data_IF_076437625202
#
_entry.id   IF_076437625202
#
_cell.length_a   1.000
_cell.length_b   1.000
_cell.length_c   1.000
_cell.angle_alpha   90.00
_cell.angle_beta   90.00
_cell.angle_gamma   90.00
#
_symmetry.space_group_name_H-M   'P 1'
#
loop_
_entity.id
_entity.type
_entity.pdbx_description
1 polymer ?
#
# COMPACT_ATOMS: atom_id res chain seq x y z
N UNK A 1 -0.87 -2.29 -23.90
CA UNK A 1 -1.83 -1.94 -23.08
C UNK A 1 -3.16 -1.68 -24.01
N UNK A 2 -4.13 -2.28 -22.67
CA UNK A 2 -5.52 -2.24 -23.23
C UNK A 2 -6.34 -0.87 -22.83
N UNK A 3 -7.08 -1.01 -23.89
CA UNK A 3 -7.97 0.46 -23.28
C UNK A 3 -7.41 2.19 -23.81
N UNK A 4 -6.60 2.18 -24.84
CA UNK A 4 -5.61 2.83 -25.00
C UNK A 4 -5.09 3.99 -23.60
N UNK A 5 -4.66 3.41 -22.47
CA UNK A 5 -4.06 3.65 -21.78
C UNK A 5 -2.41 3.68 -21.90
N UNK A 6 -1.53 4.79 -21.61
CA UNK A 6 -0.18 4.67 -21.70
C UNK A 6 0.46 4.52 -20.58
N UNK A 7 1.13 3.03 -19.73
CA UNK A 7 1.69 2.74 -18.88
C UNK A 7 3.32 3.07 -19.34
N UNK A 8 4.34 3.82 -18.72
CA UNK A 8 5.48 3.95 -18.55
C UNK A 8 6.29 3.63 -17.46
N UNK A 9 7.45 2.89 -17.15
CA UNK A 9 8.60 3.25 -16.36
C UNK A 9 9.80 3.79 -16.17
N UNK A 10 10.66 4.50 -15.57
CA UNK A 10 11.62 4.50 -15.77
C UNK A 10 11.39 6.23 -16.16
N UNK A 11 10.34 6.96 -15.30
CA UNK A 11 9.99 8.31 -16.15
C UNK A 11 9.79 9.23 -14.38
N UNK A 12 10.10 10.09 -14.19
CA UNK A 12 10.04 10.96 -13.02
C UNK A 12 9.19 12.30 -13.38
N UNK A 13 8.37 12.42 -12.73
CA UNK A 13 7.24 13.42 -13.01
C UNK A 13 8.00 14.76 -11.86
N UNK A 14 8.47 15.92 -12.67
CA UNK A 14 9.50 17.51 -12.27
C UNK A 14 8.63 18.63 -11.58
N UNK A 15 7.17 17.59 -11.40
CA UNK A 15 5.58 18.87 -11.28
C UNK A 15 5.03 18.82 -11.76
N UNK A 16 3.67 19.79 -11.69
CA UNK A 16 2.73 20.09 -12.54
C UNK A 16 2.30 21.54 -12.40
N UNK A 17 2.09 22.77 -13.59
CA UNK A 17 1.64 23.80 -13.94
C UNK A 17 0.72 23.51 -14.45
N UNK A 18 -0.54 24.44 -14.25
CA UNK A 18 -1.79 24.75 -15.12
C UNK A 18 -1.17 25.72 -15.83
N UNK A 19 -2.02 25.99 -17.23
CA UNK A 19 -1.68 26.53 -18.38
C UNK A 19 -2.58 27.78 -18.03
N UNK A 20 -3.03 28.45 -19.01
CA UNK A 20 -3.67 29.89 -19.37
C UNK A 20 -5.33 29.47 -19.85
N UNK A 21 -4.97 28.32 -20.60
CA UNK A 21 -6.44 26.58 -20.54
C UNK A 21 -6.93 26.21 -20.12
N UNK A 22 -6.50 26.23 -18.55
CA UNK A 22 -6.55 25.78 -17.14
C UNK A 22 -6.62 23.92 -17.52
N UNK A 23 -5.58 23.56 -18.49
CA UNK A 23 -4.85 22.27 -18.33
C UNK A 23 -3.67 21.97 -17.31
N UNK A 24 -3.55 20.92 -17.37
CA UNK A 24 -2.19 20.69 -16.34
C UNK A 24 -1.13 20.32 -17.64
N UNK A 25 0.15 21.08 -16.91
CA UNK A 25 1.10 20.55 -18.07
C UNK A 25 2.10 20.00 -16.61
N UNK A 26 2.19 19.14 -16.93
CA UNK A 26 3.70 18.07 -16.29
C UNK A 26 4.82 18.19 -16.83
N UNK A 27 5.66 18.47 -16.10
CA UNK A 27 7.36 18.11 -16.69
C UNK A 27 7.49 16.94 -16.06
N UNK A 28 8.62 15.80 -17.26
CA UNK A 28 8.56 14.47 -16.91
C UNK A 28 9.77 14.23 -17.11
N UNK A 29 10.79 13.69 -16.88
CA UNK A 29 12.44 12.93 -16.90
C UNK A 29 12.12 11.82 -16.66
N UNK A 30 12.72 11.10 -18.19
CA UNK A 30 13.43 10.16 -18.25
C UNK A 30 14.84 9.47 -17.33
N UNK A 31 14.73 8.90 -16.45
CA UNK A 31 15.38 7.94 -15.50
C UNK A 31 16.58 8.01 -16.23
N UNK A 32 16.10 7.43 -17.15
CA UNK A 32 17.73 6.33 -17.64
C UNK A 32 18.57 7.31 -18.81
N UNK A 33 17.98 7.99 -19.27
CA UNK A 33 18.64 8.95 -20.60
C UNK A 33 18.68 10.58 -19.89
N UNK A 34 17.85 10.90 -19.06
CA UNK A 34 18.07 12.33 -18.69
C UNK A 34 17.25 13.19 -19.93
N UNK A 35 16.28 12.61 -20.90
CA UNK A 35 15.52 12.87 -21.40
C UNK A 35 14.41 13.78 -21.06
N UNK A 36 13.53 14.70 -21.01
CA UNK A 36 12.49 15.83 -20.49
C UNK A 36 11.28 15.85 -21.78
N UNK A 37 9.83 15.67 -21.31
CA UNK A 37 8.86 15.84 -22.08
C UNK A 37 7.91 16.27 -20.88
N UNK A 38 7.16 16.63 -21.74
CA UNK A 38 5.79 17.80 -21.60
C UNK A 38 4.92 16.78 -21.57
N UNK A 39 3.87 16.54 -20.77
CA UNK A 39 2.22 16.02 -21.06
C UNK A 39 1.08 17.19 -20.48
N UNK A 40 0.47 17.36 -21.45
CA UNK A 40 -0.73 17.91 -20.86
C UNK A 40 -2.20 17.38 -20.78
N UNK A 41 -2.70 17.09 -19.67
CA UNK A 41 -3.78 16.99 -19.29
C UNK A 41 -4.90 17.51 -18.56
N UNK A 42 -6.00 17.14 -18.78
CA UNK A 42 -7.21 17.64 -17.75
C UNK A 42 -7.24 17.79 -16.49
N UNK A 43 -7.05 16.38 -16.17
CA UNK A 43 -7.03 16.18 -14.94
C UNK A 43 -5.37 15.54 -14.22
N UNK A 44 -5.34 15.66 -13.01
CA UNK A 44 -4.30 14.79 -12.41
C UNK A 44 -4.77 14.08 -11.69
N UNK A 45 -4.00 12.67 -11.05
CA UNK A 45 -4.22 11.95 -9.93
C UNK A 45 -3.32 11.42 -9.46
N UNK A 46 -2.62 12.05 -8.31
CA UNK A 46 -1.44 12.13 -7.59
C UNK A 46 -1.63 11.08 -6.75
N UNK A 47 -1.35 9.63 -7.19
CA UNK A 47 -1.00 8.41 -6.68
C UNK A 47 0.05 7.85 -6.66
N UNK A 48 1.58 8.57 -5.88
CA UNK A 48 2.87 8.30 -6.02
C UNK A 48 2.99 7.80 -4.43
N UNK A 49 2.09 7.20 -3.36
CA UNK A 49 1.82 6.67 -2.74
C UNK A 49 3.03 7.05 -1.92
N UNK A 50 4.18 6.72 -0.92
CA UNK A 50 4.97 7.58 0.50
C UNK A 50 5.07 9.19 -0.39
N UNK A 51 5.25 9.27 -1.14
CA UNK A 51 5.67 10.36 -2.44
C UNK A 51 4.51 11.64 -2.63
N UNK A 52 3.43 10.84 -2.21
CA UNK A 52 2.76 12.45 -2.33
C UNK A 52 2.57 13.67 -1.63
N UNK A 53 2.74 13.88 -0.47
CA UNK A 53 3.12 15.00 0.03
C UNK A 53 3.93 15.90 -1.15
N UNK A 54 5.18 14.99 -1.71
CA UNK A 54 6.41 15.52 -2.08
C UNK A 54 6.14 16.11 -3.92
N UNK A 55 5.38 15.38 -4.11
CA UNK A 55 5.05 15.95 -5.17
C UNK A 55 3.41 16.30 -5.00
N UNK A 56 2.61 16.75 -4.16
CA UNK A 56 1.80 17.94 -3.93
C UNK A 56 2.51 18.82 -3.93
N UNK A 57 3.42 19.15 -2.93
CA UNK A 57 4.56 20.60 -3.15
C UNK A 57 5.23 20.98 -4.19
N UNK A 58 5.53 19.92 -4.67
CA UNK A 58 6.74 20.76 -6.33
C UNK A 58 5.83 21.01 -7.18
N UNK A 59 4.35 20.42 -7.25
CA UNK A 59 2.89 20.95 -8.09
C UNK A 59 2.27 22.20 -7.25
N UNK A 60 2.53 22.58 -6.19
CA UNK A 60 1.70 23.62 -5.34
C UNK A 60 0.19 23.19 -5.01
N UNK A 61 -0.17 22.08 -4.54
CA UNK A 61 -1.27 21.69 -4.31
C UNK A 61 -1.23 21.75 -2.57
N UNK A 62 -2.29 22.15 -2.22
CA UNK A 62 -2.64 21.96 -0.79
C UNK A 62 -3.58 20.77 -0.57
N UNK A 63 -3.42 20.60 0.51
CA UNK A 63 -4.01 18.94 0.99
C UNK A 63 -4.72 19.42 2.45
N UNK A 64 -6.24 18.63 2.59
CA UNK A 64 -6.29 18.14 3.84
C UNK A 64 -5.82 17.29 4.96
N UNK A 65 -4.81 16.41 3.80
CA UNK A 65 -4.12 15.00 4.34
C UNK A 65 -3.14 15.52 4.21
N UNK A 66 -2.29 14.75 4.79
CA UNK A 66 -0.43 14.17 4.61
C UNK A 66 -0.39 13.22 5.69
N UNK A 67 1.16 12.71 5.27
CA UNK A 67 1.55 11.11 5.87
C UNK A 67 2.43 11.50 7.37
N UNK A 68 2.70 10.69 7.61
CA UNK A 68 3.47 10.05 8.69
C UNK A 68 3.81 8.60 8.21
N UNK A 69 5.36 8.32 8.55
CA UNK A 69 5.63 7.09 8.03
C UNK A 69 6.16 6.34 9.33
N UNK A 70 6.57 5.47 8.88
CA UNK A 70 6.20 3.83 9.45
C UNK A 70 7.41 2.69 9.02
N UNK A 71 8.23 2.33 9.31
CA UNK A 71 9.25 1.43 8.79
C UNK A 71 8.69 0.22 9.44
N UNK A 72 8.76 -0.78 8.74
CA UNK A 72 8.70 -2.09 9.06
C UNK A 72 9.81 -3.05 8.00
N UNK A 73 10.83 -3.89 8.67
CA UNK A 73 11.61 -4.72 8.06
C UNK A 73 11.00 -6.24 8.49
N UNK A 74 11.44 -7.27 7.62
CA UNK A 74 11.82 -8.61 7.64
C UNK A 74 13.35 -8.87 7.45
N UNK A 75 13.05 -10.15 8.53
CA UNK A 75 14.54 -10.99 8.20
C UNK A 75 13.76 -11.85 7.31
N UNK A 76 15.13 -12.38 6.57
CA UNK A 76 14.39 -13.92 5.53
C UNK A 76 16.17 -14.87 6.28
N UNK A 77 15.37 -15.83 7.20
CA UNK A 77 16.64 -16.74 7.61
C UNK A 77 16.31 -18.15 7.01
N UNK A 78 17.27 -18.75 7.12
CA UNK A 78 16.80 -21.06 7.13
C UNK A 78 15.49 -20.93 7.39
N UNK A 79 15.68 -21.92 6.62
CA UNK A 79 14.03 -22.72 7.40
C UNK A 79 14.05 -22.77 8.78
N UNK A 80 13.33 -22.64 9.77
CA UNK A 80 13.27 -22.48 11.01
C UNK A 80 11.75 -23.56 11.67
N UNK A 81 10.96 -24.43 10.77
CA UNK A 81 10.25 -25.24 10.85
C UNK A 81 10.33 -25.72 9.90
N UNK A 82 9.72 -27.03 9.78
CA UNK A 82 8.88 -28.11 8.38
C UNK A 82 7.34 -27.56 8.17
N UNK A 83 6.97 -26.65 8.97
CA UNK A 83 5.34 -26.39 9.06
C UNK A 83 5.08 -25.32 7.75
N UNK A 84 4.40 -25.65 7.10
CA UNK A 84 3.99 -24.82 5.86
C UNK A 84 2.87 -23.55 6.15
N UNK A 85 2.30 -24.02 7.41
CA UNK A 85 1.89 -22.50 8.26
C UNK A 85 2.27 -21.54 8.65
N UNK A 86 1.82 -20.19 8.53
CA UNK A 86 2.30 -18.74 9.05
C UNK A 86 1.98 -19.05 10.50
N UNK A 87 3.10 -18.92 11.03
CA UNK A 87 3.22 -18.78 12.54
C UNK A 87 2.75 -17.40 12.89
N UNK A 88 1.99 -16.88 14.22
CA UNK A 88 1.36 -15.42 14.16
C UNK A 88 1.80 -15.33 16.10
N UNK A 89 2.60 -14.56 16.19
CA UNK A 89 2.18 -14.68 17.99
C UNK A 89 2.91 -12.77 18.24
N UNK A 90 2.69 -12.15 19.29
CA UNK A 90 2.82 -10.89 19.80
C UNK A 90 4.03 -10.95 20.24
N UNK A 91 4.56 -9.82 19.62
CA UNK A 91 6.42 -9.33 19.92
C UNK A 91 6.12 -8.63 21.58
N UNK A 92 7.27 -8.21 22.18
CA UNK A 92 7.25 -7.68 23.21
C UNK A 92 6.22 -6.14 23.42
N UNK A 93 6.51 -5.78 22.32
CA UNK A 93 5.58 -4.32 22.54
C UNK A 93 3.93 -4.81 21.90
N UNK A 94 3.55 -5.71 22.02
CA UNK A 94 2.56 -6.03 21.57
C UNK A 94 1.64 -5.97 20.10
N UNK A 95 2.70 -6.05 19.41
CA UNK A 95 2.25 -6.20 17.71
C UNK A 95 2.31 -7.45 17.24
N UNK A 96 1.52 -7.79 16.46
CA UNK A 96 1.36 -9.01 15.59
C UNK A 96 2.72 -9.14 14.85
N UNK A 97 3.61 -10.61 15.33
CA UNK A 97 5.02 -10.83 14.34
C UNK A 97 4.31 -12.09 13.60
N UNK A 98 5.27 -12.32 12.44
CA UNK A 98 4.65 -13.47 11.71
C UNK A 98 6.12 -14.33 11.83
N UNK A 99 6.44 -15.61 11.36
CA UNK A 99 7.23 -16.24 10.48
C UNK A 99 6.47 -17.17 9.79
N UNK A 100 7.21 -16.53 8.63
CA UNK A 100 6.03 -17.04 7.45
C UNK A 100 7.05 -17.87 6.20
N UNK A 101 6.91 -19.18 6.30
CA UNK A 101 7.43 -20.33 5.19
C UNK A 101 7.90 -19.82 4.05
N UNK A 102 8.56 -20.15 3.22
CA UNK A 102 9.29 -19.37 1.63
C UNK A 102 9.93 -20.35 1.17
N UNK A 103 9.69 -21.51 1.00
CA UNK A 103 9.79 -22.91 0.41
C UNK A 103 11.05 -23.41 1.86
N UNK A 104 12.51 -23.09 1.56
CA UNK A 104 13.81 -23.79 2.46
C UNK A 104 14.17 -22.48 3.08
N UNK A 105 13.46 -21.11 3.53
CA UNK A 105 13.87 -20.28 4.52
C UNK A 105 12.29 -19.77 4.90
N UNK A 106 12.71 -19.02 5.56
CA UNK A 106 11.62 -18.57 6.63
C UNK A 106 11.63 -16.80 6.49
N UNK A 107 10.89 -16.02 6.35
CA UNK A 107 10.94 -14.72 6.75
C UNK A 107 10.18 -14.47 7.72
N UNK A 108 11.14 -13.80 8.79
CA UNK A 108 10.49 -13.22 9.86
C UNK A 108 10.18 -11.36 10.07
N UNK A 109 9.21 -11.17 10.84
CA UNK A 109 9.00 -9.64 11.24
C UNK A 109 7.45 -9.53 11.68
N UNK A 110 7.15 -8.37 11.74
CA UNK A 110 7.95 -7.01 11.19
C UNK A 110 7.92 -6.35 12.28
N UNK A 111 8.95 -5.11 12.31
CA UNK A 111 8.84 -3.98 13.23
C UNK A 111 7.82 -2.88 12.70
N UNK A 112 7.63 -1.65 13.87
CA UNK A 112 6.86 -0.46 13.48
C UNK A 112 7.79 0.61 14.30
N UNK A 113 8.38 1.29 13.69
CA UNK A 113 9.50 2.33 13.52
C UNK A 113 9.12 3.43 13.09
N UNK A 114 8.67 4.56 14.00
CA UNK A 114 8.69 5.73 13.34
C UNK A 114 9.81 6.15 12.34
N UNK A 115 9.42 6.84 11.34
CA UNK A 115 10.69 7.80 10.10
C UNK A 115 9.90 8.94 9.87
N UNK A 116 11.00 9.77 9.12
CA UNK A 116 11.00 11.19 9.16
C UNK A 116 10.44 11.49 7.35
N UNK A 117 11.24 10.02 6.76
CA UNK A 117 11.40 10.14 5.34
C UNK A 117 10.97 8.89 4.85
N UNK A 118 10.18 9.22 3.47
CA UNK A 118 10.60 7.15 3.06
C UNK A 118 11.42 6.45 2.56
N UNK A 119 12.47 7.30 2.30
CA UNK A 119 14.54 6.59 2.29
C UNK A 119 14.17 6.20 3.67
N UNK A 120 15.22 4.76 3.52
CA UNK A 120 14.85 4.29 4.98
C UNK A 120 15.80 2.83 4.65
N UNK A 121 16.58 2.67 5.60
CA UNK A 121 17.29 1.13 5.89
C UNK A 121 16.93 0.25 6.92
N UNK A 122 17.79 -0.99 6.83
CA UNK A 122 17.84 -1.75 8.34
C UNK A 122 18.84 -1.41 9.53
N UNK A 123 18.28 -0.96 10.59
CA UNK A 123 19.35 -0.84 11.57
C UNK A 123 19.53 -1.63 12.33
N UNK A 124 20.83 -1.69 13.15
CA UNK A 124 20.81 -2.90 13.89
C UNK A 124 19.99 -3.28 14.89
N UNK A 125 19.40 -1.95 15.46
CA UNK A 125 18.34 -2.14 16.32
C UNK A 125 17.03 -2.67 15.71
N UNK A 126 16.81 -2.57 14.71
CA UNK A 126 15.77 -3.53 13.80
C UNK A 126 16.03 -5.22 13.78
N UNK A 127 17.13 -5.35 13.24
CA UNK A 127 17.77 -7.06 13.47
C UNK A 127 17.84 -7.42 14.64
N UNK A 128 18.37 -6.76 16.25
CA UNK A 128 18.25 -7.39 16.86
C UNK A 128 16.58 -7.11 17.88
N UNK A 129 15.80 -6.82 17.88
CA UNK A 129 14.53 -6.68 17.89
C UNK A 129 13.74 -7.79 17.45
N UNK A 130 14.08 -8.22 16.09
CA UNK A 130 13.45 -9.40 15.50
C UNK A 130 14.08 -10.37 15.24
N UNK A 131 15.49 -10.68 15.97
CA UNK A 131 15.94 -11.81 16.09
C UNK A 131 15.44 -12.26 17.98
N UNK A 132 15.47 -11.38 18.85
CA UNK A 132 15.31 -11.69 20.13
C UNK A 132 14.13 -11.78 20.02
N UNK A 133 12.85 -11.14 19.44
CA UNK A 133 11.31 -11.91 19.26
C UNK A 133 11.29 -13.04 18.74
N UNK A 134 12.19 -13.86 17.74
CA UNK A 134 11.78 -15.06 17.14
C UNK A 134 12.44 -16.24 18.21
N UNK A 135 13.67 -15.85 18.52
CA UNK A 135 14.45 -16.57 19.64
C UNK A 135 13.77 -17.24 21.07
N UNK A 136 12.98 -15.65 21.52
CA UNK A 136 12.04 -15.96 22.69
C UNK A 136 10.50 -16.98 22.63
N UNK A 137 10.36 -16.39 21.30
CA UNK A 137 8.93 -17.27 20.91
C UNK A 137 8.71 -19.03 20.50
N UNK A 138 10.30 -18.81 20.01
CA UNK A 138 9.66 -20.24 19.55
C UNK A 138 11.16 -21.26 20.11
N UNK A 139 10.75 -22.33 20.13
CA UNK A 139 11.84 -23.28 20.77
C UNK A 139 12.68 -23.70 19.82
N UNK A 140 13.39 -22.86 19.42
CA UNK A 140 14.47 -23.50 18.15
C UNK A 140 16.12 -24.27 18.54
N UNK A 141 16.20 -25.35 17.72
CA UNK A 141 17.39 -26.01 18.41
C UNK A 141 18.77 -25.42 18.58
N UNK A 142 18.77 -24.09 17.96
CA UNK A 142 19.92 -22.99 18.32
C UNK A 142 19.15 -21.83 17.81
N UNK A 143 19.59 -20.71 18.33
CA UNK A 143 19.24 -19.54 18.62
C UNK A 143 19.51 -18.73 17.16
N UNK A 144 18.76 -18.07 16.12
CA UNK A 144 18.94 -17.30 15.26
C UNK A 144 20.11 -15.88 15.65
N UNK A 145 21.09 -15.94 15.22
CA UNK A 145 22.10 -14.80 15.33
C UNK A 145 22.07 -13.61 13.62
N UNK A 146 23.29 -13.02 13.78
CA UNK A 146 22.85 -12.30 12.58
C UNK A 146 23.62 -12.50 11.52
N UNK A 147 24.37 -13.68 11.56
CA UNK A 147 25.22 -14.23 10.71
C UNK A 147 24.18 -15.73 9.97
N UNK A 148 23.37 -15.84 10.56
CA UNK A 148 21.76 -16.25 9.86
C UNK A 148 20.97 -15.20 9.00
N UNK A 149 20.77 -14.14 9.00
CA UNK A 149 20.64 -13.45 8.16
C UNK A 149 21.07 -13.61 6.74
N UNK A 150 19.95 -13.99 5.71
CA UNK A 150 19.99 -14.12 4.54
C UNK A 150 20.07 -13.14 3.20
N UNK A 151 19.14 -12.24 3.80
CA UNK A 151 18.50 -10.66 3.17
C UNK A 151 17.42 -10.29 4.21
N UNK A 152 17.15 -8.81 3.52
CA UNK A 152 16.44 -8.25 4.69
C UNK A 152 15.66 -7.59 3.39
N UNK A 153 14.60 -7.00 4.25
CA UNK A 153 12.92 -6.46 3.76
C UNK A 153 13.38 -5.41 4.43
N UNK A 154 13.19 -3.69 3.81
CA UNK A 154 12.60 -2.82 4.73
C UNK A 154 11.72 -2.08 3.71
N UNK A 155 10.30 -1.71 4.44
CA UNK A 155 9.27 -0.65 3.40
C UNK A 155 9.18 0.00 4.63
N UNK A 156 8.02 1.07 4.16
CA UNK A 156 7.52 2.27 5.24
C UNK A 156 6.44 1.99 4.50
N UNK A 157 5.58 2.14 5.29
CA UNK A 157 3.58 2.79 5.62
C UNK A 157 3.60 4.10 6.09
N UNK A 158 2.81 4.74 4.81
CA UNK A 158 2.34 5.60 4.56
C UNK A 158 1.15 6.09 5.61
N UNK A 159 0.69 6.26 6.46
CA UNK A 159 -0.28 6.67 7.37
C UNK A 159 -1.02 8.24 7.13
N UNK A 160 -1.90 8.07 7.59
CA UNK A 160 -2.65 9.16 7.06
C UNK A 160 -3.11 10.02 8.30
N UNK A 161 -3.00 11.17 8.34
CA UNK A 161 -2.88 12.06 9.27
C UNK A 161 -3.59 13.65 8.51
N UNK A 162 -4.73 14.38 9.82
CA UNK A 162 -4.78 15.15 8.89
C UNK A 162 -4.22 16.14 9.14
N UNK A 163 -4.22 17.61 8.20
CA UNK A 163 -3.11 18.69 8.24
C UNK A 163 -3.51 19.36 9.37
N UNK A 164 -2.59 20.16 10.34
CA UNK A 164 -2.73 20.75 11.42
C UNK A 164 -3.18 19.93 12.60
N UNK A 165 -3.45 18.48 12.25
CA UNK A 165 -4.00 17.98 14.05
C UNK A 165 -2.48 17.89 14.53
N UNK A 166 -2.65 18.64 15.69
CA UNK A 166 -1.47 18.79 16.94
C UNK A 166 -1.34 17.72 17.40
N UNK A 167 -2.33 16.69 18.13
CA UNK A 167 -2.70 15.62 18.76
C UNK A 167 -2.05 14.30 18.47
N UNK A 168 -1.23 14.37 17.43
CA UNK A 168 -0.44 13.26 16.87
C UNK A 168 1.34 13.38 17.58
N UNK A 169 1.37 13.83 18.38
CA UNK A 169 2.67 14.11 19.09
C UNK A 169 3.63 13.10 19.36
N UNK A 170 2.52 12.26 20.78
CA UNK A 170 3.57 11.44 21.32
C UNK A 170 3.14 9.75 21.51
N UNK A 171 1.94 9.47 21.37
CA UNK A 171 1.45 8.07 21.57
C UNK A 171 0.47 7.48 20.57
N UNK A 172 -0.22 7.37 19.74
CA UNK A 172 -1.38 6.89 19.00
C UNK A 172 -0.95 6.77 17.62
N UNK A 173 -0.08 7.01 17.13
CA UNK A 173 0.37 6.48 15.65
C UNK A 173 0.24 5.13 15.81
N UNK A 174 0.77 4.34 16.32
CA UNK A 174 0.86 2.88 16.15
C UNK A 174 -1.30 2.22 15.94
N UNK A 175 -2.02 3.36 16.28
CA UNK A 175 -3.29 3.09 16.14
C UNK A 175 -4.05 3.91 14.67
N UNK A 176 -3.29 5.07 14.46
CA UNK A 176 -3.38 5.25 12.98
C UNK A 176 -4.29 4.45 12.24
N UNK A 177 -4.68 4.79 10.82
CA UNK A 177 -5.82 4.48 10.08
C UNK A 177 -5.12 4.13 8.83
N UNK A 178 -4.91 2.89 8.79
CA UNK A 178 -4.52 2.19 7.41
C UNK A 178 -5.31 2.17 6.19
N UNK A 179 -6.85 3.37 5.94
CA UNK A 179 -7.28 3.36 5.06
C UNK A 179 -6.53 4.32 4.42
N UNK A 180 -7.46 4.34 3.08
CA UNK A 180 -6.88 5.77 2.50
C UNK A 180 -7.46 6.52 1.91
N UNK A 181 -7.01 7.72 2.17
CA UNK A 181 -8.23 9.19 2.15
C UNK A 181 -7.93 9.41 0.61
N UNK A 182 -8.78 10.40 -0.06
CA UNK A 182 -8.55 11.07 -0.91
C UNK A 182 -8.94 12.81 -1.36
N UNK A 183 -8.01 13.60 -1.44
CA UNK A 183 -8.40 14.79 -1.38
C UNK A 183 -8.56 15.15 -2.68
N UNK A 184 -9.21 16.32 -2.96
CA UNK A 184 -9.87 16.62 -4.33
C UNK A 184 -9.86 18.35 -4.12
N UNK A 185 -8.58 19.04 -5.11
CA UNK A 185 -9.14 19.95 -5.33
C UNK A 185 -9.74 20.22 -7.34
N UNK A 186 -10.99 20.32 -6.53
CA UNK A 186 -12.00 20.33 -7.75
C UNK A 186 -11.74 21.64 -8.71
N UNK A 187 -11.30 23.14 -8.51
CA UNK A 187 -10.90 24.05 -8.82
C UNK A 187 -9.84 23.72 -10.29
N UNK A 188 -8.75 23.23 -9.53
CA UNK A 188 -7.68 22.43 -10.30
C UNK A 188 -8.02 21.25 -11.11
N UNK A 189 -8.67 20.38 -10.46
CA UNK A 189 -8.83 18.72 -11.01
C UNK A 189 -7.47 18.35 -10.62
N UNK A 190 -7.02 18.48 -9.44
CA UNK A 190 -6.55 17.64 -9.08
C UNK A 190 -6.88 16.36 -7.75
N UNK A 191 -6.52 15.52 -7.92
CA UNK A 191 -6.97 14.43 -6.87
C UNK A 191 -5.53 13.69 -6.15
N UNK A 192 -5.43 13.82 -5.05
CA UNK A 192 -4.36 13.25 -4.06
C UNK A 192 -4.74 12.09 -3.44
N UNK A 193 -3.82 10.78 -3.58
CA UNK A 193 -4.72 9.85 -2.85
C UNK A 193 -3.49 9.08 -1.66
N UNK A 194 -4.37 9.43 -0.22
CA UNK A 194 -3.08 9.16 0.58
C UNK A 194 -3.44 7.48 1.32
N UNK A 195 -2.14 6.88 1.53
CA UNK A 195 -2.29 6.18 2.14
C UNK A 195 -2.90 4.85 1.40
N UNK A 196 -3.67 3.77 2.37
CA UNK A 196 -4.52 2.73 2.00
C UNK A 196 -3.10 1.21 1.74
N UNK A 197 -4.01 0.35 0.74
CA UNK A 197 -3.20 -0.95 1.52
C UNK A 197 -3.56 -1.61 -0.68
N UNK A 198 -2.26 -1.96 -0.61
CA UNK A 198 -2.66 -2.69 -2.25
C UNK A 198 -3.71 -3.52 -2.74
N UNK A 199 -4.28 -4.29 -1.48
CA UNK A 199 -5.34 -4.99 -1.20
C UNK A 199 -6.69 -4.31 -1.80
N UNK A 200 -6.58 -3.21 -1.21
CA UNK A 200 -8.22 -1.83 -1.53
C UNK A 200 -7.97 -1.49 -2.65
N UNK A 201 -6.99 -1.35 -3.50
CA UNK A 201 -6.51 -0.82 -5.07
C UNK A 201 -7.77 -1.17 -5.72
N UNK A 202 -9.03 -1.68 -5.65
CA UNK A 202 -10.05 -1.99 -6.74
C UNK A 202 -11.26 -0.50 -6.10
N UNK A 203 -11.26 -0.74 -4.58
CA UNK A 203 -12.46 0.16 -4.14
C UNK A 203 -11.19 1.94 -4.22
N UNK A 204 -10.18 1.82 -3.99
CA UNK A 204 -9.87 3.10 -4.37
C UNK A 204 -10.41 3.74 -5.92
N UNK A 205 -10.09 2.57 -6.84
CA UNK A 205 -10.12 2.80 -8.25
C UNK A 205 -11.28 3.55 -8.58
N UNK A 206 -12.34 2.53 -7.73
CA UNK A 206 -13.77 3.10 -8.47
C UNK A 206 -13.91 4.19 -7.97
N UNK A 207 -13.88 4.85 -6.61
CA UNK A 207 -13.52 5.96 -5.33
C UNK A 207 -13.29 7.26 -6.70
N UNK A 208 -11.90 6.76 -7.32
CA UNK A 208 -11.21 7.41 -8.59
C UNK A 208 -12.01 8.00 -9.69
N UNK A 209 -12.64 6.95 -10.12
CA UNK A 209 -13.69 6.59 -10.85
C UNK A 209 -14.64 7.80 -10.96
N UNK A 210 -15.44 7.71 -10.06
CA UNK A 210 -16.45 8.63 -9.42
C UNK A 210 -16.24 10.24 -9.95
N UNK A 211 -14.93 10.23 -8.85
CA UNK A 211 -14.21 11.46 -8.72
C UNK A 211 -14.12 12.09 -10.31
N UNK A 212 -13.49 11.18 -10.72
CA UNK A 212 -13.16 11.54 -12.60
C UNK A 212 -14.39 12.19 -13.10
N UNK A 213 -15.36 11.28 -13.13
CA UNK A 213 -16.55 11.74 -13.67
C UNK A 213 -17.38 13.40 -13.17
N UNK A 214 -17.23 13.03 -12.42
CA UNK A 214 -17.47 14.70 -11.24
C UNK A 214 -16.78 15.58 -11.68
N UNK A 215 -15.71 15.87 -12.19
CA UNK A 215 -14.92 16.75 -12.74
C UNK A 215 -15.14 16.82 -14.17
N UNK A 216 -16.22 16.54 -14.74
CA UNK A 216 -16.48 16.54 -15.94
C UNK A 216 -15.93 15.27 -17.45
N UNK A 217 -15.15 14.66 -16.32
CA UNK A 217 -14.07 14.16 -17.96
C UNK A 217 -14.94 12.78 -18.54
N UNK A 218 -15.45 12.53 -19.08
CA UNK A 218 -15.76 11.12 -19.87
C UNK A 218 -15.21 10.01 -19.47
N UNK A 219 -14.79 9.05 -18.99
CA UNK A 219 -14.93 7.56 -19.28
C UNK A 219 -15.21 6.17 -19.88
N UNK A 220 -14.48 6.29 -20.87
CA UNK A 220 -15.15 5.51 -21.70
C UNK A 220 -15.49 3.80 -21.51
N UNK A 221 -15.41 3.29 -20.03
CA UNK A 221 -15.55 2.25 -19.68
C UNK A 221 -15.70 2.68 -18.51
N UNK A 222 -16.91 3.19 -17.56
CA UNK A 222 -17.21 3.60 -16.58
C UNK A 222 -17.58 2.17 -15.50
N UNK A 223 -17.74 1.25 -15.18
CA UNK A 223 -18.20 0.45 -14.76
C UNK A 223 -17.75 -1.13 -15.05
N UNK A 224 -16.57 -0.95 -15.96
CA UNK A 224 -16.12 -2.68 -16.96
C UNK A 224 -15.57 -2.96 -15.98
N UNK A 225 -15.55 -4.48 -15.62
CA UNK A 225 -15.19 -5.35 -14.77
C UNK A 225 -13.68 -5.58 -15.80
N UNK A 226 -12.88 -5.54 -15.43
CA UNK A 226 -11.64 -5.99 -16.23
C UNK A 226 -10.72 -6.60 -15.63
N UNK A 227 -10.50 -7.19 -14.73
CA UNK A 227 -9.97 -7.49 -13.84
C UNK A 227 -10.33 -9.52 -12.89
N UNK A 228 -10.03 -10.04 -13.62
CA UNK A 228 -9.56 -11.31 -13.66
C UNK A 228 -11.18 -11.95 -12.43
N UNK A 229 -12.32 -11.59 -12.71
CA UNK A 229 -13.52 -11.76 -12.05
C UNK A 229 -14.14 -12.87 -12.48
N UNK A 230 -14.28 -13.77 -11.92
CA UNK A 230 -15.20 -15.19 -12.52
C UNK A 230 -16.10 -15.02 -13.18
N UNK A 231 -16.73 -16.04 -13.90
CA UNK A 231 -18.02 -15.83 -14.78
C UNK A 231 -18.36 -16.29 -13.48
N UNK A 232 -20.62 -15.73 -13.63
CA UNK A 232 -21.39 -15.57 -12.50
C UNK A 232 -21.98 -16.93 -12.45
N UNK A 233 -21.58 -17.75 -13.47
CA UNK A 233 -21.78 -19.80 -13.04
C UNK A 233 -21.01 -19.70 -11.81
N UNK A 234 -19.45 -19.34 -12.15
CA UNK A 234 -18.46 -19.81 -11.09
C UNK A 234 -18.73 -19.36 -10.05
N UNK A 235 -18.89 -17.90 -9.93
CA UNK A 235 -19.14 -17.31 -8.29
C UNK A 235 -20.03 -18.00 -7.66
N UNK A 236 -21.51 -17.61 -8.42
CA UNK A 236 -22.91 -18.80 -7.74
C UNK A 236 -22.60 -20.31 -7.62
N UNK A 237 -21.41 -20.76 -8.03
CA UNK A 237 -20.98 -22.36 -7.46
C UNK A 237 -19.91 -22.14 -6.27
N UNK A 238 -19.21 -20.99 -6.76
CA UNK A 238 -18.54 -20.81 -5.08
C UNK A 238 -18.96 -20.45 -3.81
N UNK A 239 -20.03 -19.92 -4.40
CA UNK A 239 -20.95 -19.53 -3.06
C UNK A 239 -21.85 -20.54 -2.57
N UNK A 240 -22.41 -21.47 -3.42
CA UNK A 240 -23.03 -22.84 -3.32
C UNK A 240 -21.99 -23.41 -2.62
N UNK A 241 -21.03 -24.00 -2.71
CA UNK A 241 -19.86 -24.73 -2.03
C UNK A 241 -19.78 -23.95 -0.52
N UNK A 242 -19.50 -22.68 -0.61
CA UNK A 242 -19.41 -21.98 0.73
C UNK A 242 -20.30 -22.45 1.81
N UNK A 243 -21.08 -22.02 1.21
CA UNK A 243 -23.12 -22.29 2.39
C UNK A 243 -22.79 -23.80 2.69
N UNK A 244 -22.34 -24.91 1.59
CA UNK A 244 -22.21 -26.22 1.60
C UNK A 244 -21.53 -26.69 2.79
N UNK A 245 -20.55 -25.81 3.08
CA UNK A 245 -19.22 -26.45 3.91
C UNK A 245 -19.55 -25.21 5.05
N UNK A 246 -20.57 -24.47 5.81
CA UNK A 246 -20.67 -23.53 6.84
C UNK A 246 -19.63 -22.35 6.99
N UNK A 247 -19.22 -22.20 5.45
CA UNK A 247 -17.81 -21.06 6.40
C UNK A 247 -18.09 -19.46 6.60
N UNK A 248 -19.14 -19.78 6.55
CA UNK A 248 -19.87 -17.92 6.74
C UNK A 248 -19.87 -18.25 8.46
N UNK A 249 -20.43 -19.58 9.11
CA UNK A 249 -20.24 -19.61 10.38
C UNK A 249 -18.29 -19.81 11.00
N UNK A 250 -17.89 -19.73 10.25
CA UNK A 250 -16.15 -19.72 11.05
C UNK A 250 -15.70 -18.71 10.84
N UNK A 251 -16.14 -17.59 9.83
CA UNK A 251 -15.89 -16.37 9.53
C UNK A 251 -16.88 -15.31 9.87
N UNK A 252 -16.94 -13.84 10.24
CA UNK A 252 -18.22 -12.81 10.05
C UNK A 252 -19.04 -13.19 9.25
N UNK A 253 -20.53 -13.10 9.37
CA UNK A 253 -21.39 -13.10 8.43
C UNK A 253 -21.51 -12.37 7.21
N UNK A 254 -21.51 -12.86 6.53
CA UNK A 254 -21.52 -12.10 4.56
C UNK A 254 -20.01 -11.87 4.38
N UNK A 255 -18.72 -12.66 4.99
CA UNK A 255 -17.95 -12.62 4.35
C UNK A 255 -17.38 -13.73 3.33
N UNK A 256 -17.75 -14.04 3.17
CA UNK A 256 -17.47 -14.87 2.15
C UNK A 256 -18.46 -14.66 0.84
N UNK A 257 -19.01 -13.98 0.94
CA UNK A 257 -20.07 -13.33 -0.09
C UNK A 257 -19.46 -11.59 -0.93
N UNK A 258 -18.95 -11.36 0.58
CA UNK A 258 -18.07 -10.00 0.30
C UNK A 258 -16.49 -10.36 -0.43
N UNK A 259 -15.81 -11.55 0.06
CA UNK A 259 -14.50 -12.40 -0.26
C UNK A 259 -14.87 -12.76 -2.28
N UNK A 260 -16.08 -13.69 -2.19
CA UNK A 260 -16.39 -13.55 -3.81
C UNK A 260 -16.64 -12.51 -4.74
N UNK A 261 -17.14 -11.32 -4.28
CA UNK A 261 -17.65 -10.01 -4.97
C UNK A 261 -16.07 -9.63 -5.37
N UNK A 262 -15.18 -10.17 -4.62
CA UNK A 262 -13.81 -8.96 -4.85
C UNK A 262 -12.56 -10.33 -5.42
N UNK A 263 -12.95 -11.15 -5.57
CA UNK A 263 -12.27 -12.47 -6.69
C UNK A 263 -12.77 -12.45 -8.33
#
# INVERSE_FOLDING_TARGET
>A
VNYNCTAVNYVESLGSVRNAQGEWQTQLRNTRNGETYKVRSAVIINACGPYVDQQNKISEVTTEHRHVFSKGIHLIVPQITNNKRVLTFFADDGRLFFAIPMGNRTMVGTTDTRVSTPETEVTMEDRHFVLDNINKRLNLTKPLTEVDIISERCGVRPLVIKTGDQNNKNEEWMKLSRKHAVDVDWERKHISIFGGKLTDCLNVGEEICEVVQQLGTHLPYPKRKWYGEPHEAIRDEYLHQVDLMGLDELTSAGASEVLSKRL
#
